data_IF_442729668849
#
_entry.id   IF_442729668849
#
_cell.length_a   1.000
_cell.length_b   1.000
_cell.length_c   1.000
_cell.angle_alpha   90.00
_cell.angle_beta   90.00
_cell.angle_gamma   90.00
#
_symmetry.space_group_name_H-M   'P 1'
#
loop_
_entity.id
_entity.type
_entity.pdbx_description
1 polymer ?
#
# COMPACT_ATOMS: atom_id res chain seq x y z
N UNK A 1 -3.07 -8.82 30.83
CA UNK A 1 -4.14 -7.93 29.98
C UNK A 1 -4.37 -6.67 30.17
N UNK A 2 -4.15 -6.09 28.74
CA UNK A 2 -4.82 -5.10 28.41
C UNK A 2 -6.13 -5.03 28.06
N UNK A 3 -6.79 -4.29 29.28
CA UNK A 3 -7.77 -4.00 29.56
C UNK A 3 -8.33 -3.36 28.18
N UNK A 4 -9.53 -3.25 27.41
CA UNK A 4 -10.18 -2.71 26.31
C UNK A 4 -10.33 -1.47 27.20
N UNK A 5 -9.77 0.11 26.35
CA UNK A 5 -10.32 1.57 27.44
C UNK A 5 -11.25 1.74 26.21
N UNK A 6 -12.89 2.04 26.71
CA UNK A 6 -13.36 2.76 25.47
C UNK A 6 -13.02 4.20 25.51
N UNK A 7 -12.73 4.61 23.91
CA UNK A 7 -12.44 5.88 23.96
C UNK A 7 -13.57 7.14 23.86
N UNK A 8 -14.53 6.61 23.37
CA UNK A 8 -16.11 7.10 23.30
C UNK A 8 -17.04 6.22 23.03
N UNK A 9 -18.33 6.77 23.47
CA UNK A 9 -19.78 5.94 23.06
C UNK A 9 -20.25 7.26 21.94
N UNK A 10 -20.70 6.75 20.98
CA UNK A 10 -21.78 7.83 19.94
C UNK A 10 -22.91 6.69 19.45
N UNK A 11 -23.88 7.96 19.33
CA UNK A 11 -25.40 7.56 18.66
C UNK A 11 -25.23 7.33 17.01
N UNK A 12 -25.83 6.35 16.93
CA UNK A 12 -25.48 6.37 15.20
C UNK A 12 -25.96 7.24 14.40
N UNK A 13 -27.11 7.99 15.12
CA UNK A 13 -28.11 9.35 14.81
C UNK A 13 -27.15 10.92 14.63
N UNK A 14 -25.57 10.41 14.96
CA UNK A 14 -24.75 11.79 15.57
C UNK A 14 -23.66 11.36 13.99
N UNK A 15 -23.79 9.89 13.14
CA UNK A 15 -22.89 9.60 11.87
C UNK A 15 -23.38 10.45 10.84
N UNK A 16 -22.56 11.72 10.67
CA UNK A 16 -22.38 12.37 8.97
C UNK A 16 -21.81 11.78 8.03
N UNK A 17 -20.70 11.13 8.16
CA UNK A 17 -19.84 10.88 7.10
C UNK A 17 -19.21 9.84 7.22
N UNK A 18 -19.05 9.10 6.25
CA UNK A 18 -17.91 8.11 5.97
C UNK A 18 -17.36 8.15 4.95
N UNK A 19 -15.90 8.13 4.89
CA UNK A 19 -14.85 7.84 3.79
C UNK A 19 -14.30 6.43 4.10
N UNK A 20 -14.37 6.00 2.42
CA UNK A 20 -13.97 5.02 2.68
C UNK A 20 -12.11 5.01 1.39
N UNK A 21 -11.40 4.13 1.54
CA UNK A 21 -9.71 4.28 0.51
C UNK A 21 -9.24 3.07 0.72
N UNK A 22 -8.22 3.42 -0.07
CA UNK A 22 -7.16 2.28 -0.03
C UNK A 22 -7.53 1.09 -0.34
N UNK A 23 -8.32 0.31 -1.37
CA UNK A 23 -8.78 -1.03 -1.70
C UNK A 23 -10.12 -1.69 -0.78
N UNK A 24 -10.52 -0.43 -0.01
CA UNK A 24 -11.83 -0.55 1.21
C UNK A 24 -10.82 -1.27 2.55
N UNK A 25 -9.68 -0.54 2.36
CA UNK A 25 -8.80 -1.31 3.91
C UNK A 25 -8.94 -0.30 5.05
N UNK A 26 -8.97 1.01 4.59
CA UNK A 26 -9.01 2.43 5.88
C UNK A 26 -10.66 3.01 5.19
N UNK A 27 -11.64 3.22 6.54
CA UNK A 27 -12.97 3.67 6.67
C UNK A 27 -12.10 4.90 7.82
N UNK A 28 -12.61 6.39 7.23
CA UNK A 28 -13.21 7.64 8.52
C UNK A 28 -13.93 7.83 8.57
N UNK A 29 -14.78 7.69 9.95
CA UNK A 29 -15.78 8.21 10.33
C UNK A 29 -15.98 9.35 10.63
N UNK A 30 -16.86 10.27 10.57
CA UNK A 30 -17.56 11.42 10.82
C UNK A 30 -18.35 11.95 11.89
N UNK A 31 -18.52 12.09 12.97
CA UNK A 31 -19.45 12.34 13.74
C UNK A 31 -19.66 14.10 13.92
N UNK A 32 -21.29 13.97 13.86
CA UNK A 32 -21.65 15.38 14.18
C UNK A 32 -21.18 16.87 15.48
N UNK A 33 -20.07 15.96 16.33
CA UNK A 33 -19.54 16.84 17.07
C UNK A 33 -18.05 17.16 16.50
N UNK A 34 -18.39 17.05 14.89
CA UNK A 34 -16.66 17.20 14.44
C UNK A 34 -15.59 16.04 14.89
N UNK A 35 -15.59 15.71 15.50
CA UNK A 35 -15.02 14.07 15.84
C UNK A 35 -14.58 13.27 14.65
N UNK A 36 -13.50 13.04 14.29
CA UNK A 36 -13.15 11.95 13.27
C UNK A 36 -12.74 10.45 13.74
N UNK A 37 -12.85 9.58 13.57
CA UNK A 37 -12.51 8.13 13.98
C UNK A 37 -11.89 7.65 12.65
N UNK A 38 -10.83 6.63 12.63
CA UNK A 38 -10.06 5.88 11.61
C UNK A 38 -9.70 4.68 12.27
N UNK A 39 -10.38 4.33 11.13
CA UNK A 39 -10.62 2.38 11.36
C UNK A 39 -9.44 2.16 10.54
N UNK A 40 -8.24 0.97 10.31
CA UNK A 40 -7.53 0.18 9.27
C UNK A 40 -7.88 -1.05 9.87
N UNK A 41 -8.57 -1.82 8.38
CA UNK A 41 -8.67 -2.77 8.52
C UNK A 41 -7.73 -4.06 7.84
N UNK A 42 -7.49 -5.27 8.14
CA UNK A 42 -6.65 -6.26 7.64
C UNK A 42 -7.06 -6.60 6.38
N UNK A 43 -8.87 -6.48 6.28
CA UNK A 43 -9.11 -7.35 4.96
C UNK A 43 -10.23 -6.23 4.89
N UNK A 44 -10.74 -6.34 3.23
CA UNK A 44 -11.72 -5.86 2.71
C UNK A 44 -13.35 -6.19 3.11
N UNK A 45 -13.44 -7.33 3.69
CA UNK A 45 -13.93 -7.85 4.44
C UNK A 45 -14.56 -7.27 6.00
N UNK A 46 -13.60 -7.34 6.54
CA UNK A 46 -13.40 -6.67 7.93
C UNK A 46 -14.08 -5.41 7.78
N UNK A 47 -13.31 -4.36 6.46
CA UNK A 47 -14.33 -2.80 6.32
C UNK A 47 -15.35 -3.05 6.20
N UNK A 48 -16.38 -4.19 5.14
CA UNK A 48 -17.63 -3.84 4.96
C UNK A 48 -17.95 -4.50 6.19
N UNK A 49 -17.61 -5.76 7.05
CA UNK A 49 -18.23 -5.65 8.53
C UNK A 49 -18.45 -4.48 8.98
N UNK A 50 -17.82 -3.75 9.01
CA UNK A 50 -17.54 -1.70 9.81
C UNK A 50 -19.09 -1.53 9.75
N UNK A 51 -18.81 -1.34 8.18
CA UNK A 51 -19.48 -0.56 7.53
C UNK A 51 -21.31 -1.25 7.51
N UNK A 52 -21.24 -2.14 7.72
CA UNK A 52 -22.74 -3.25 8.31
C UNK A 52 -23.15 -2.52 9.46
N UNK A 53 -22.23 -2.90 10.29
CA UNK A 53 -21.88 -2.56 11.37
C UNK A 53 -22.72 -0.67 11.68
N UNK A 54 -22.26 0.09 10.88
CA UNK A 54 -22.60 1.15 10.86
C UNK A 54 -24.10 1.38 9.88
N UNK A 55 -24.72 0.47 9.87
CA UNK A 55 -26.07 0.01 9.11
C UNK A 55 -25.79 1.26 7.85
N UNK A 56 -25.11 1.09 7.09
CA UNK A 56 -25.11 1.98 5.81
C UNK A 56 -25.59 0.80 4.46
N UNK A 57 -25.59 0.06 4.81
CA UNK A 57 -25.88 -1.32 3.93
C UNK A 57 -26.86 -1.55 4.11
N UNK A 58 -28.16 -1.17 5.52
CA UNK A 58 -29.17 -1.58 5.81
C UNK A 58 -29.97 -1.07 6.40
N UNK A 59 -31.07 -0.54 5.89
CA UNK A 59 -32.31 0.28 6.29
C UNK A 59 -32.49 1.16 5.62
N UNK A 60 -33.41 1.55 4.47
CA UNK A 60 -33.96 3.07 3.86
C UNK A 60 -34.26 4.01 4.62
N UNK A 61 -33.94 4.10 6.25
CA UNK A 61 -34.63 4.44 7.26
C UNK A 61 -33.65 5.74 8.09
N UNK A 62 -32.43 5.38 7.91
CA UNK A 62 -31.25 6.21 8.43
C UNK A 62 -30.77 7.39 6.77
N UNK A 63 -31.57 7.27 5.78
CA UNK A 63 -31.72 8.36 4.52
C UNK A 63 -32.27 9.46 4.65
N UNK A 64 -31.45 10.32 5.33
CA UNK A 64 -31.55 11.69 4.85
C UNK A 64 -30.38 12.39 5.19
N UNK A 65 -29.23 12.11 5.45
CA UNK A 65 -28.12 13.01 6.52
C UNK A 65 -26.87 12.25 6.06
N UNK A 66 -26.88 10.73 5.92
CA UNK A 66 -25.23 10.11 6.06
C UNK A 66 -24.49 10.23 4.72
N UNK A 67 -23.56 10.27 4.38
CA UNK A 67 -22.77 10.13 3.10
C UNK A 67 -21.40 9.58 2.79
N UNK A 68 -21.50 8.36 2.32
CA UNK A 68 -20.13 7.54 2.29
C UNK A 68 -20.30 7.85 1.13
N UNK A 69 -19.06 8.55 1.14
CA UNK A 69 -17.91 8.88 -0.37
C UNK A 69 -16.34 7.46 -0.35
N UNK A 70 -15.92 7.51 -1.68
CA UNK A 70 -14.78 6.50 -2.15
C UNK A 70 -13.72 7.57 -2.15
N UNK A 71 -12.78 7.62 -1.62
CA UNK A 71 -11.81 8.81 -1.67
C UNK A 71 -10.69 8.18 -2.68
N UNK A 72 -10.35 6.90 -3.34
CA UNK A 72 -9.97 5.77 -3.52
C UNK A 72 -9.04 7.11 -5.35
N UNK A 73 -10.03 7.81 -5.71
CA UNK A 73 -9.39 8.27 -6.74
C UNK A 73 -8.71 9.93 -6.46
N UNK A 74 -8.66 10.15 -5.35
CA UNK A 74 -8.11 11.66 -5.07
C UNK A 74 -6.88 10.32 -4.37
N UNK A 75 -7.36 9.10 -3.94
CA UNK A 75 -5.40 8.69 -3.36
C UNK A 75 -4.35 8.04 -4.93
N UNK A 76 -5.65 7.95 -5.58
CA UNK A 76 -4.49 7.73 -7.08
C UNK A 76 -3.83 8.73 -7.34
N UNK A 77 -4.58 10.09 -7.69
CA UNK A 77 -4.31 11.33 -7.92
C UNK A 77 -2.94 11.72 -6.93
N UNK A 78 -2.98 11.82 -5.82
CA UNK A 78 -2.29 11.85 -4.94
C UNK A 78 -0.90 10.84 -5.17
N UNK A 79 -1.28 9.72 -5.24
CA UNK A 79 0.22 9.12 -5.65
C UNK A 79 0.99 9.17 -6.76
N UNK A 80 -0.55 9.65 -8.18
CA UNK A 80 0.47 10.16 -8.96
C UNK A 80 1.15 11.48 -8.64
N UNK A 81 0.57 12.68 -8.22
CA UNK A 81 1.52 13.84 -7.64
C UNK A 81 2.86 13.30 -7.03
N UNK A 82 2.95 12.62 -5.90
CA UNK A 82 3.75 12.70 -5.07
C UNK A 82 5.03 11.45 -5.15
N UNK A 83 4.79 10.40 -6.12
CA UNK A 83 5.93 9.71 -6.26
C UNK A 83 6.02 9.75 -7.95
N UNK A 84 5.20 9.80 -9.02
CA UNK A 84 5.40 9.42 -10.42
C UNK A 84 4.64 10.80 -11.16
N UNK A 85 5.07 11.60 -11.04
CA UNK A 85 4.88 12.90 -12.04
C UNK A 85 4.64 12.19 -13.37
N UNK A 86 4.43 11.28 -13.89
CA UNK A 86 4.67 10.51 -15.48
C UNK A 86 4.40 9.66 -15.89
N UNK A 87 3.14 8.56 -14.64
CA UNK A 87 3.00 7.64 -15.04
C UNK A 87 1.28 7.77 -15.07
N UNK A 88 1.17 7.93 -17.06
CA UNK A 88 0.41 7.33 -17.45
C UNK A 88 0.49 5.97 -17.56
N UNK A 89 0.25 4.95 -16.37
CA UNK A 89 0.34 3.57 -15.74
C UNK A 89 -0.24 2.56 -14.91
N UNK A 90 -0.76 2.08 -15.32
CA UNK A 90 -2.54 1.30 -15.19
C UNK A 90 -1.50 0.87 -13.75
N UNK A 91 -2.41 0.94 -12.28
CA UNK A 91 -2.14 0.46 -11.21
C UNK A 91 -2.83 -1.04 -11.39
N UNK A 92 -1.84 -1.77 -10.90
CA UNK A 92 -2.29 -3.52 -11.30
C UNK A 92 -2.95 -3.81 -9.93
N UNK A 93 -2.14 -3.60 -8.79
CA UNK A 93 -2.30 -3.99 -7.56
C UNK A 93 -2.03 -2.87 -6.58
N UNK A 94 -3.15 -2.43 -5.76
CA UNK A 94 -2.84 -1.40 -4.14
C UNK A 94 -3.21 -2.77 -2.86
N UNK A 95 -1.75 -2.12 -2.20
CA UNK A 95 -2.36 -3.07 -0.64
C UNK A 95 -1.48 -2.88 0.31
N UNK A 96 -2.18 -2.61 1.22
CA UNK A 96 -1.64 -2.56 2.84
C UNK A 96 -0.88 -3.65 2.88
N UNK A 97 0.39 -3.29 3.85
CA UNK A 97 0.90 -4.93 4.43
C UNK A 97 2.12 -4.65 5.22
N UNK A 98 2.66 -5.58 5.95
CA UNK A 98 4.05 -5.19 6.84
C UNK A 98 4.78 -5.42 5.90
N UNK A 99 5.76 -4.22 5.76
CA UNK A 99 7.29 -4.46 4.81
C UNK A 99 8.74 -4.77 6.15
N UNK A 100 9.42 -5.43 5.43
CA UNK A 100 10.82 -4.74 6.53
C UNK A 100 12.16 -5.66 5.16
N UNK A 101 13.35 -4.31 5.21
CA UNK A 101 14.21 -4.30 3.97
C UNK A 101 15.48 -4.69 4.64
N UNK A 102 16.26 -5.36 4.33
CA UNK A 102 17.79 -5.99 5.32
C UNK A 102 18.76 -4.67 5.48
N UNK A 103 18.44 -3.69 4.73
CA UNK A 103 19.35 -2.19 5.25
C UNK A 103 18.79 -1.39 6.44
N UNK A 104 17.28 -2.21 6.59
CA UNK A 104 16.80 -1.35 7.99
C UNK A 104 17.64 -1.09 9.25
N UNK A 105 17.54 -0.48 10.01
CA UNK A 105 17.96 -0.37 11.38
C UNK A 105 17.34 -0.95 12.41
N UNK A 106 16.41 -1.38 11.73
CA UNK A 106 15.52 -2.04 13.16
C UNK A 106 14.98 -3.36 12.57
N UNK A 107 14.83 -4.29 12.93
CA UNK A 107 14.54 -5.74 12.61
C UNK A 107 12.98 -5.99 12.47
N UNK A 108 12.40 -5.02 12.47
CA UNK A 108 10.47 -4.89 12.92
C UNK A 108 10.47 -4.58 11.42
N UNK A 109 9.34 -5.80 11.44
CA UNK A 109 8.17 -5.07 10.26
C UNK A 109 7.23 -4.13 10.42
N UNK A 110 7.24 -3.23 9.33
CA UNK A 110 6.29 -2.01 9.60
C UNK A 110 5.25 -1.78 8.65
N UNK A 111 4.02 -1.01 9.10
CA UNK A 111 2.95 -1.00 8.32
C UNK A 111 3.26 0.38 6.91
N UNK A 112 3.39 -0.56 6.01
CA UNK A 112 3.84 0.08 4.55
C UNK A 112 2.46 -0.12 3.24
N UNK A 113 2.17 1.17 2.27
CA UNK A 113 1.41 0.48 1.07
C UNK A 113 2.53 0.10 -0.45
N UNK A 114 1.95 -1.07 -0.74
CA UNK A 114 2.38 -1.37 -1.67
C UNK A 114 1.71 -1.53 -3.00
N UNK A 115 1.92 -0.48 -3.98
CA UNK A 115 1.74 -0.03 -5.64
C UNK A 115 2.86 -1.29 -6.27
N UNK A 116 1.80 -1.73 -7.20
CA UNK A 116 2.13 -2.36 -8.10
C UNK A 116 1.73 -1.71 -9.86
N UNK A 117 2.45 -1.45 -10.79
CA UNK A 117 2.54 -0.67 -11.59
C UNK A 117 3.57 -1.75 -12.91
N UNK A 118 2.76 -1.22 -14.35
CA UNK A 118 3.49 -2.16 -15.30
C UNK A 118 5.00 -3.00 -15.13
N UNK A 119 6.11 -1.49 -14.50
CA UNK A 119 7.39 -1.79 -14.61
C UNK A 119 7.98 -1.89 -12.74
N UNK A 120 7.42 -1.17 -12.17
CA UNK A 120 7.82 -1.12 -10.73
C UNK A 120 6.94 -1.75 -9.76
N UNK A 121 7.60 -2.15 -8.79
CA UNK A 121 6.83 -2.64 -7.37
C UNK A 121 6.98 -1.14 -6.62
N UNK A 122 6.09 -0.25 -6.25
CA UNK A 122 6.71 0.74 -5.11
C UNK A 122 6.44 0.10 -3.80
N UNK A 123 7.39 1.01 -2.48
CA UNK A 123 6.44 0.91 -1.31
C UNK A 123 6.32 1.65 -0.51
N UNK A 124 5.52 2.32 -0.42
CA UNK A 124 4.74 3.71 -0.09
C UNK A 124 4.94 3.75 1.88
N UNK A 125 5.40 4.81 2.44
CA UNK A 125 4.79 5.48 3.44
C UNK A 125 3.28 6.30 3.39
N UNK A 126 2.74 6.06 4.34
CA UNK A 126 1.14 7.15 3.57
C UNK A 126 0.76 7.79 5.04
N UNK A 127 0.43 9.17 4.73
CA UNK A 127 0.29 9.79 5.97
C UNK A 127 -1.82 9.68 6.29
N UNK A 128 -2.02 8.64 6.33
CA UNK A 128 -3.00 8.37 6.89
C UNK A 128 -4.03 9.11 8.06
N UNK A 129 -3.11 10.53 8.70
CA UNK A 129 -4.42 11.20 9.27
C UNK A 129 -4.48 12.64 8.21
N UNK A 130 -3.99 12.43 7.25
CA UNK A 130 -4.72 12.90 5.85
C UNK A 130 -5.85 12.87 4.95
N UNK A 131 -5.90 11.34 5.78
CA UNK A 131 -6.77 10.16 4.77
C UNK A 131 -8.54 10.99 4.99
N UNK A 132 -8.66 11.52 3.69
CA UNK A 132 -9.80 12.27 3.65
C UNK A 132 -10.15 13.77 3.88
N UNK A 133 -9.52 14.39 4.56
CA UNK A 133 -9.10 15.90 4.51
C UNK A 133 -8.45 16.39 2.58
N UNK A 134 -8.93 17.78 2.54
CA UNK A 134 -8.91 18.12 1.40
C UNK A 134 -7.06 18.53 1.04
N UNK A 135 -6.12 17.99 0.31
CA UNK A 135 -4.83 18.31 0.15
C UNK A 135 -4.49 20.30 0.21
N UNK A 136 -4.28 21.20 1.22
CA UNK A 136 -3.45 21.91 0.97
C UNK A 136 -2.09 22.16 0.95
N UNK A 137 -1.63 22.72 -0.08
CA UNK A 137 -0.28 22.41 -0.30
C UNK A 137 0.81 22.69 0.94
N UNK A 138 0.39 23.70 1.50
CA UNK A 138 0.79 23.90 2.92
C UNK A 138 1.34 22.35 4.20
N UNK A 139 0.71 21.20 3.88
CA UNK A 139 0.93 19.97 4.26
C UNK A 139 1.58 19.03 3.96
N UNK A 140 2.56 18.29 4.60
CA UNK A 140 3.16 17.39 4.32
C UNK A 140 2.53 16.24 2.91
N UNK A 141 3.16 15.77 1.91
CA UNK A 141 2.60 15.15 1.13
C UNK A 141 2.04 13.74 1.97
N UNK A 142 0.85 13.40 1.38
CA UNK A 142 -0.04 12.50 1.67
C UNK A 142 0.82 10.71 1.22
N UNK A 143 1.48 10.86 -0.03
CA UNK A 143 2.53 9.38 -0.46
C UNK A 143 3.84 10.01 -0.19
N UNK A 144 4.57 9.25 0.27
CA UNK A 144 6.00 9.42 0.57
C UNK A 144 6.80 8.16 -0.09
N UNK A 145 7.76 8.02 -0.91
CA UNK A 145 8.08 6.49 -1.34
C UNK A 145 8.74 5.85 -0.10
N UNK A 146 9.04 4.70 0.10
CA UNK A 146 9.61 4.48 1.32
C UNK A 146 11.05 3.50 0.50
N UNK A 147 11.11 2.83 -0.95
CA UNK A 147 11.61 1.45 -1.63
C UNK A 147 10.60 1.63 -2.73
N UNK A 148 11.69 1.54 -3.81
CA UNK A 148 11.07 0.86 -5.34
C UNK A 148 12.03 0.19 -5.79
N UNK A 149 11.86 -1.26 -6.73
CA UNK A 149 12.05 -1.76 -7.72
C UNK A 149 11.95 -1.75 -9.14
N UNK A 150 12.54 -1.98 -9.78
CA UNK A 150 11.97 -2.40 -11.10
C UNK A 150 11.45 -3.74 -10.92
N UNK A 151 10.31 -4.66 -11.35
CA UNK A 151 10.31 -6.00 -11.69
C UNK A 151 11.15 -6.56 -12.57
N UNK A 152 11.95 -6.75 -13.47
CA UNK A 152 12.93 -6.83 -13.98
C UNK A 152 14.41 -6.98 -12.83
N UNK A 153 14.88 -6.42 -12.11
CA UNK A 153 15.65 -6.41 -10.89
C UNK A 153 15.50 -7.46 -10.10
N UNK A 154 14.07 -8.14 -10.04
CA UNK A 154 13.89 -9.59 -8.82
C UNK A 154 14.45 -10.38 -9.58
N UNK A 155 15.27 -11.35 -8.38
CA UNK A 155 16.00 -12.29 -9.24
C UNK A 155 15.43 -13.57 -8.27
N UNK A 156 14.44 -13.62 -7.73
CA UNK A 156 13.83 -14.36 -6.78
C UNK A 156 12.45 -14.41 -5.97
N UNK A 157 11.41 -15.03 -5.74
CA UNK A 157 10.44 -14.86 -4.97
C UNK A 157 10.54 -16.31 -4.22
N UNK A 158 11.01 -15.66 -2.67
CA UNK A 158 10.69 -16.67 -1.83
C UNK A 158 9.28 -17.18 -1.00
N UNK A 159 8.54 -18.36 -0.95
CA UNK A 159 7.37 -17.90 -0.60
C UNK A 159 7.41 -19.16 0.69
N UNK A 160 6.90 -18.61 1.61
CA UNK A 160 6.95 -19.38 2.98
C UNK A 160 5.76 -20.47 3.16
N UNK A 161 5.66 -21.59 3.44
CA UNK A 161 4.92 -21.98 3.48
C UNK A 161 4.07 -22.66 4.69
N UNK A 162 4.84 -21.94 5.93
CA UNK A 162 4.27 -21.94 7.05
C UNK A 162 3.76 -20.75 7.53
N UNK A 163 4.07 -20.01 7.06
CA UNK A 163 3.35 -18.47 6.71
C UNK A 163 2.90 -17.86 5.58
N UNK A 164 1.76 -18.20 5.27
CA UNK A 164 1.20 -18.36 4.13
C UNK A 164 0.61 -16.73 3.45
N UNK A 165 1.22 -15.80 4.77
CA UNK A 165 0.92 -14.33 4.61
C UNK A 165 2.03 -13.99 4.21
N UNK A 166 3.20 -14.53 3.97
CA UNK A 166 4.54 -13.96 4.10
C UNK A 166 5.51 -14.42 2.77
N UNK A 167 6.00 -13.30 1.93
CA UNK A 167 6.75 -13.26 0.76
C UNK A 167 8.14 -12.62 1.18
N UNK A 168 9.04 -13.06 0.15
CA UNK A 168 10.94 -12.91 -0.02
C UNK A 168 10.74 -12.15 -1.19
N UNK A 169 11.31 -11.14 -0.93
CA UNK A 169 11.42 -10.78 -2.60
C UNK A 169 13.63 -10.56 -2.57
N UNK A 170 13.84 -11.26 -3.22
CA UNK A 170 15.50 -10.72 -3.27
C UNK A 170 15.39 -10.45 -4.37
N UNK A 171 16.44 -9.06 -4.61
CA UNK A 171 16.57 -8.14 -5.54
C UNK A 171 17.99 -8.02 -6.23
N UNK A 172 18.31 -7.56 -7.24
CA UNK A 172 19.78 -7.24 -8.04
C UNK A 172 19.61 -5.85 -7.55
N UNK A 173 20.62 -5.40 -6.74
CA UNK A 173 20.72 -3.84 -6.49
C UNK A 173 21.37 -3.10 -8.14
N UNK A 174 20.22 -2.46 -8.16
CA UNK A 174 20.89 -1.63 -9.52
C UNK A 174 21.27 -0.33 -8.57
N UNK A 175 22.76 -0.02 -8.88
CA UNK A 175 23.23 1.67 -8.00
C UNK A 175 22.24 2.92 -8.30
N UNK A 176 21.45 2.54 -9.46
CA UNK A 176 21.09 3.67 -9.82
C UNK A 176 19.33 4.01 -9.88
N UNK A 177 18.84 3.34 -8.99
CA UNK A 177 17.38 3.30 -8.99
C UNK A 177 16.88 4.56 -7.69
N UNK A 178 17.78 5.01 -7.61
CA UNK A 178 17.43 6.26 -6.55
C UNK A 178 17.22 7.40 -7.49
N UNK A 179 16.65 7.81 -8.26
CA UNK A 179 15.94 9.09 -9.21
C UNK A 179 15.09 8.28 -10.18
N UNK A 180 13.52 8.37 -9.46
CA UNK A 180 12.52 8.87 -10.27
C UNK A 180 12.52 10.91 -10.47
N UNK A 181 13.97 11.39 -10.80
CA UNK A 181 14.25 12.88 -11.10
C UNK A 181 14.67 12.48 -13.08
N UNK A 182 13.26 13.45 -13.34
CA UNK A 182 13.17 14.00 -14.74
C UNK A 182 14.48 13.42 -15.49
N UNK A 183 14.74 12.86 -17.08
CA UNK A 183 15.60 13.18 -18.01
C UNK A 183 15.89 14.58 -18.25
N UNK A 184 17.11 15.16 -17.54
CA UNK A 184 17.39 16.37 -17.83
C UNK A 184 18.95 16.52 -17.58
N UNK A 185 19.86 16.22 -18.38
CA UNK A 185 21.19 16.11 -17.23
C UNK A 185 22.27 14.88 -17.41
N UNK A 186 23.13 14.99 -17.99
CA UNK A 186 24.03 14.19 -19.13
C UNK A 186 25.25 13.95 -17.50
N UNK A 187 25.53 13.18 -17.36
CA UNK A 187 26.66 12.60 -16.76
C UNK A 187 27.47 11.50 -16.78
N UNK A 188 28.62 11.76 -17.35
CA UNK A 188 29.57 10.73 -18.28
C UNK A 188 30.08 9.43 -17.03
N UNK A 189 30.39 8.43 -17.51
CA UNK A 189 31.14 7.26 -17.35
C UNK A 189 32.25 7.39 -16.06
N UNK A 190 31.77 6.64 -14.84
CA UNK A 190 32.66 5.99 -14.16
C UNK A 190 32.25 4.31 -13.90
N UNK A 191 33.09 3.52 -14.83
CA UNK A 191 32.81 2.31 -14.65
C UNK A 191 33.29 2.47 -12.88
N UNK A 192 32.24 1.79 -11.60
CA UNK A 192 32.23 1.49 -10.54
C UNK A 192 32.34 0.03 -10.09
N UNK A 193 33.34 -0.72 -10.07
CA UNK A 193 33.52 -1.97 -9.48
C UNK A 193 32.05 -2.67 -8.93
N UNK A 194 31.72 -3.69 -9.56
CA UNK A 194 30.03 -4.20 -9.18
C UNK A 194 30.53 -4.82 -7.93
N UNK A 195 30.16 -4.01 -6.61
CA UNK A 195 29.91 -5.03 -5.39
C UNK A 195 28.73 -5.15 -5.55
N UNK A 196 27.79 -6.14 -6.24
CA UNK A 196 26.69 -7.09 -5.84
C UNK A 196 26.37 -7.33 -4.56
N UNK A 197 26.05 -6.13 -4.10
CA UNK A 197 24.83 -6.40 -3.10
C UNK A 197 23.55 -7.10 -2.72
N UNK A 198 22.99 -7.82 -2.29
CA UNK A 198 21.84 -8.52 -2.31
C UNK A 198 20.63 -7.50 -1.70
N UNK A 199 20.01 -7.12 -2.38
CA UNK A 199 18.95 -6.32 -1.53
C UNK A 199 17.50 -7.42 -1.18
N UNK A 200 16.96 -7.22 0.39
CA UNK A 200 16.14 -8.12 0.36
C UNK A 200 14.65 -7.80 1.06
N UNK A 201 13.76 -7.70 0.31
CA UNK A 201 12.37 -6.99 1.21
C UNK A 201 11.13 -8.29 1.25
N UNK A 202 11.09 -8.29 3.37
CA UNK A 202 10.56 -9.09 3.41
C UNK A 202 8.78 -8.64 3.52
N UNK A 203 7.83 -9.19 2.34
CA UNK A 203 6.56 -8.65 3.14
C UNK A 203 5.83 -9.76 3.07
N UNK A 204 4.60 -9.09 4.04
CA UNK A 204 3.66 -9.69 4.93
C UNK A 204 2.22 -8.97 4.97
N UNK A 205 1.41 -9.84 4.05
CA UNK A 205 0.12 -9.19 3.99
C UNK A 205 -0.75 -9.80 5.32
N UNK A 206 -1.91 -9.04 4.68
CA UNK A 206 -3.31 -9.89 6.46
C UNK A 206 -3.58 -10.67 6.02
N UNK A 207 -3.60 -11.07 4.10
CA UNK A 207 -4.34 -12.63 3.93
C UNK A 207 -3.95 -13.08 3.10
N UNK A 208 -3.75 -14.16 3.25
CA UNK A 208 -3.06 -15.51 1.87
C UNK A 208 -3.86 -14.68 0.48
N UNK A 209 -4.79 -14.55 0.73
CA UNK A 209 -5.58 -14.17 -0.49
C UNK A 209 -5.18 -13.07 -1.56
N UNK A 210 -4.85 -12.21 -0.44
CA UNK A 210 -3.96 -10.89 -1.35
C UNK A 210 -2.62 -10.80 -1.67
N UNK A 211 -1.93 -11.78 -1.04
CA UNK A 211 -0.75 -12.26 -1.42
C UNK A 211 -0.72 -13.74 -2.58
N UNK A 212 -1.78 -14.20 -2.66
CA UNK A 212 -1.87 -14.70 -4.45
C UNK A 212 -2.05 -13.98 -5.54
N UNK A 213 -2.96 -13.36 -5.30
CA UNK A 213 -3.17 -11.78 -5.59
C UNK A 213 -2.42 -11.12 -6.10
N UNK A 214 -1.24 -11.18 -5.31
CA UNK A 214 -0.24 -10.57 -5.62
C UNK A 214 1.07 -10.94 -6.73
N UNK A 215 1.18 -12.42 -5.85
CA UNK A 215 2.19 -13.78 -7.13
C UNK A 215 1.72 -13.62 -8.25
N UNK A 216 0.15 -13.65 -8.89
CA UNK A 216 -0.62 -13.49 -10.16
C UNK A 216 0.27 -12.43 -10.24
N UNK A 217 -0.28 -11.75 -9.78
CA UNK A 217 -0.04 -9.90 -11.22
C UNK A 217 1.93 -9.78 -11.55
N UNK A 218 2.40 -10.19 -10.21
CA UNK A 218 3.82 -10.45 -10.29
C UNK A 218 4.50 -11.19 -11.72
N UNK A 219 3.27 -12.66 -11.51
CA UNK A 219 4.28 -12.98 -12.62
C UNK A 219 3.97 -13.17 -13.97
N UNK A 220 2.61 -12.34 -14.33
CA UNK A 220 2.25 -11.52 -15.42
C UNK A 220 2.87 -10.34 -15.71
N UNK A 221 3.48 -9.68 -15.11
CA UNK A 221 4.15 -8.90 -15.26
C UNK A 221 5.63 -9.11 -15.88
N UNK A 222 6.21 -10.11 -14.97
CA UNK A 222 7.65 -10.39 -15.06
C UNK A 222 7.73 -11.31 -16.38
N UNK A 223 6.25 -12.07 -16.77
CA UNK A 223 6.37 -12.56 -18.10
C UNK A 223 6.41 -11.92 -19.18
N UNK A 224 5.46 -10.77 -19.15
CA UNK A 224 5.85 -9.81 -20.14
C UNK A 224 6.80 -8.92 -19.99
N UNK A 225 8.28 -8.96 -19.58
CA UNK A 225 9.66 -8.07 -19.00
C UNK A 225 10.35 -8.61 -19.30
N UNK A 226 10.34 -10.15 -18.86
CA UNK A 226 11.45 -11.02 -19.36
C UNK A 226 10.99 -12.17 -19.80
N UNK A 227 11.69 -13.02 -20.43
CA UNK A 227 11.74 -14.25 -21.61
C UNK A 227 11.95 -15.35 -20.09
N UNK A 228 12.11 -15.01 -19.95
CA UNK A 228 12.51 -16.63 -18.49
C UNK A 228 11.00 -16.66 -17.47
N UNK A 229 10.45 -17.77 -16.84
CA UNK A 229 9.47 -17.54 -15.84
C UNK A 229 10.20 -16.92 -14.41
N UNK A 230 9.10 -16.14 -13.83
CA UNK A 230 9.70 -16.04 -12.43
C UNK A 230 10.30 -16.93 -11.39
N UNK A 231 11.13 -16.75 -11.16
CA UNK A 231 11.97 -18.06 -9.90
C UNK A 231 11.11 -17.84 -9.03
N UNK A 232 10.46 -18.97 -8.51
CA UNK A 232 9.81 -18.82 -7.44
C UNK A 232 10.41 -20.13 -6.33
N UNK A 233 10.46 -19.90 -4.93
CA UNK A 233 11.09 -21.25 -4.85
C UNK A 233 10.39 -21.37 -2.96
N UNK A 234 9.59 -21.93 -2.91
CA UNK A 234 8.90 -22.53 -1.99
C UNK A 234 9.60 -23.12 -0.68
N UNK A 235 9.89 -22.18 0.43
CA UNK A 235 10.63 -22.97 1.80
C UNK A 235 9.29 -23.73 2.79
N UNK A 236 9.99 -24.41 3.91
CA UNK A 236 9.04 -24.97 4.71
C UNK A 236 9.68 -24.62 6.12
#
# INVERSE_FOLDING_TARGET
>A
EIMPRVLGCYRLEDLEKVLTGLGLQALRVHMADHTAHLFLTRTSKEAQDVLWLLNLFSFPQLTSGVSLQSWEKIQVKLLEKCICASLKMGIFLYSMLMFWKNDAEEESLVIRSLVVTEGSICVCIENLHQFGCFPDDSHPPYFSLDECCSINSIKEVVVDQRDKECLTLILHKHINEGRFHSSTGNSQNKQADENYTVHTWKLKWFSEETLLKFISVLKALYSGAVSSPLPVKCIS
#
